data_IF_057364070210
#
_entry.id   IF_057364070210
#
_cell.length_a   1.000
_cell.length_b   1.000
_cell.length_c   1.000
_cell.angle_alpha   90.00
_cell.angle_beta   90.00
_cell.angle_gamma   90.00
#
_symmetry.space_group_name_H-M   'P 1'
#
loop_
_entity.id
_entity.type
_entity.pdbx_description
1 polymer ?
#
# COMPACT_ATOMS: atom_id res chain seq x y z
N UNK A 1 -20.28 46.67 -25.78
CA UNK A 1 -18.69 46.33 -25.78
C UNK A 1 -18.44 45.30 -26.70
N UNK A 2 -18.13 45.67 -28.29
CA UNK A 2 -17.81 44.23 -28.60
C UNK A 2 -16.28 43.67 -28.40
N UNK A 3 -16.50 42.63 -27.26
CA UNK A 3 -14.39 42.21 -27.25
C UNK A 3 -14.59 41.76 -28.51
N UNK A 4 -13.11 42.20 -29.36
CA UNK A 4 -12.55 41.65 -30.62
C UNK A 4 -11.68 40.83 -29.78
N UNK A 5 -12.24 39.33 -30.52
CA UNK A 5 -11.49 37.91 -30.74
C UNK A 5 -9.99 37.94 -31.07
N UNK A 6 -9.07 38.35 -30.51
CA UNK A 6 -7.74 38.14 -30.65
C UNK A 6 -7.54 36.68 -31.30
N UNK A 7 -6.99 36.55 -32.74
CA UNK A 7 -6.52 35.21 -32.83
C UNK A 7 -5.70 34.75 -31.99
N UNK A 8 -6.27 33.54 -31.53
CA UNK A 8 -5.23 32.50 -31.02
C UNK A 8 -4.42 31.62 -31.85
N UNK A 9 -3.07 32.07 -32.06
CA UNK A 9 -1.96 31.44 -32.13
C UNK A 9 -1.68 29.73 -31.70
N UNK A 10 -1.84 28.76 -32.38
CA UNK A 10 -2.06 27.31 -32.27
C UNK A 10 -0.67 26.99 -32.79
N UNK A 11 0.44 27.03 -31.87
CA UNK A 11 2.04 26.27 -31.99
C UNK A 11 1.46 25.07 -31.22
N UNK A 12 1.58 23.83 -32.32
CA UNK A 12 1.89 23.00 -32.10
C UNK A 12 3.08 21.82 -32.39
N UNK A 13 4.08 22.77 -32.56
CA UNK A 13 5.39 22.44 -33.01
C UNK A 13 6.20 21.45 -32.42
N UNK A 14 5.53 21.45 -31.02
CA UNK A 14 6.37 20.45 -29.82
C UNK A 14 5.52 19.36 -29.48
N UNK A 15 4.28 19.25 -30.71
CA UNK A 15 3.33 18.38 -30.30
C UNK A 15 4.43 16.86 -31.47
N UNK A 16 4.59 16.04 -31.13
CA UNK A 16 5.15 14.80 -31.53
C UNK A 16 4.39 13.94 -32.21
N UNK A 17 4.33 13.01 -33.05
CA UNK A 17 3.53 11.94 -33.99
C UNK A 17 4.19 10.90 -33.38
N UNK A 18 3.36 9.75 -32.40
CA UNK A 18 4.36 8.45 -32.31
C UNK A 18 4.72 8.08 -33.60
N UNK A 19 6.23 6.92 -33.20
CA UNK A 19 7.07 6.54 -34.53
C UNK A 19 5.99 5.50 -35.10
N UNK A 20 6.62 5.62 -36.33
CA UNK A 20 6.20 4.15 -37.15
C UNK A 20 6.30 2.71 -36.83
N UNK A 21 7.85 3.27 -36.40
CA UNK A 21 8.30 1.83 -35.42
C UNK A 21 8.16 1.87 -34.40
N UNK A 22 7.37 1.19 -33.15
CA UNK A 22 7.87 1.63 -31.76
C UNK A 22 8.07 0.61 -31.18
N UNK A 23 8.37 -1.04 -31.96
CA UNK A 23 9.31 -1.85 -31.35
C UNK A 23 11.04 -0.78 -31.16
N UNK A 24 11.32 0.21 -32.52
CA UNK A 24 12.86 0.58 -32.32
C UNK A 24 12.97 1.79 -31.63
N UNK A 25 12.04 2.22 -30.57
CA UNK A 25 12.18 3.09 -29.78
C UNK A 25 12.44 2.95 -28.42
N UNK A 26 13.72 3.23 -28.28
CA UNK A 26 14.49 2.99 -26.97
C UNK A 26 14.07 3.78 -25.89
N UNK A 27 13.77 3.31 -24.34
CA UNK A 27 13.12 3.75 -23.30
C UNK A 27 14.18 4.38 -22.63
N UNK A 28 14.55 5.94 -22.70
CA UNK A 28 15.65 5.72 -21.98
C UNK A 28 15.08 6.73 -20.58
N UNK A 29 15.66 6.38 -19.94
CA UNK A 29 15.14 6.42 -18.22
C UNK A 29 16.27 7.05 -17.50
N UNK A 30 15.77 8.58 -16.78
CA UNK A 30 16.67 9.03 -15.38
C UNK A 30 16.86 8.19 -14.46
N UNK A 31 18.61 8.59 -13.46
CA UNK A 31 18.89 7.69 -12.84
C UNK A 31 17.88 7.32 -11.95
N UNK A 32 17.06 8.52 -11.10
CA UNK A 32 15.91 7.87 -10.15
C UNK A 32 14.64 7.14 -10.65
N UNK A 33 14.49 6.74 -11.97
CA UNK A 33 13.50 6.38 -12.63
C UNK A 33 13.73 4.71 -12.72
N UNK A 34 13.25 4.13 -11.88
CA UNK A 34 12.73 2.62 -11.54
C UNK A 34 11.99 2.00 -11.92
N UNK A 35 12.02 0.45 -12.30
CA UNK A 35 11.03 -0.53 -12.32
C UNK A 35 9.84 -0.06 -11.30
N UNK A 36 8.79 -0.11 -11.89
CA UNK A 36 7.96 -0.24 -10.78
C UNK A 36 7.94 -2.07 -9.84
N UNK A 37 8.08 -1.76 -8.32
CA UNK A 37 7.93 -3.08 -7.78
C UNK A 37 6.39 -3.78 -7.64
N UNK A 38 6.29 -4.97 -8.05
CA UNK A 38 5.07 -5.91 -7.86
C UNK A 38 5.37 -6.61 -6.56
N UNK A 39 4.36 -6.92 -5.91
CA UNK A 39 3.74 -7.68 -4.76
C UNK A 39 4.09 -8.81 -5.18
N UNK A 40 4.30 -10.14 -4.07
CA UNK A 40 3.54 -11.38 -4.20
C UNK A 40 2.25 -11.56 -3.71
N UNK A 41 1.65 -12.61 -4.29
CA UNK A 41 0.34 -12.93 -3.88
C UNK A 41 0.65 -13.23 -2.62
N UNK A 42 -1.33 -13.08 -1.94
CA UNK A 42 -0.87 -13.39 -0.55
C UNK A 42 -1.24 -15.01 -0.06
N UNK A 43 -0.50 -15.33 0.74
CA UNK A 43 -0.61 -17.20 1.14
C UNK A 43 -2.26 -16.66 1.70
N UNK A 44 -2.24 -18.05 2.15
CA UNK A 44 -3.51 -18.64 3.20
C UNK A 44 -3.51 -18.42 4.28
N UNK A 45 -1.74 -18.78 5.08
CA UNK A 45 -1.46 -18.54 6.45
C UNK A 45 -0.68 -17.13 6.18
N UNK A 46 -0.42 -16.48 7.56
CA UNK A 46 0.45 -14.86 7.27
C UNK A 46 0.85 -15.11 8.85
N UNK A 47 2.06 -15.18 8.57
CA UNK A 47 2.61 -15.15 10.13
C UNK A 47 3.74 -13.91 10.20
N UNK A 48 3.40 -13.22 10.35
CA UNK A 48 4.54 -11.52 10.62
C UNK A 48 4.40 -11.07 12.22
N UNK A 49 5.37 -10.34 11.90
CA UNK A 49 5.77 -9.37 13.34
C UNK A 49 4.94 -8.28 13.19
N UNK A 50 4.31 -7.76 14.48
CA UNK A 50 4.00 -6.04 14.37
C UNK A 50 5.12 -5.19 14.23
N UNK A 51 5.61 -4.70 13.32
CA UNK A 51 6.64 -3.95 12.92
C UNK A 51 6.67 -2.68 13.69
N UNK A 52 5.58 -2.27 13.43
CA UNK A 52 4.57 -0.48 14.34
C UNK A 52 3.62 -0.70 14.96
N UNK A 53 3.05 -0.17 16.21
CA UNK A 53 2.21 -0.11 16.50
C UNK A 53 1.96 1.57 16.87
N UNK A 54 0.89 2.39 16.04
CA UNK A 54 0.43 3.47 15.83
C UNK A 54 -1.02 4.32 16.68
N UNK A 55 -1.02 5.26 17.19
CA UNK A 55 -1.94 5.44 17.58
C UNK A 55 -3.31 6.36 16.30
N UNK A 56 -4.13 7.30 16.67
CA UNK A 56 -4.93 7.91 16.00
C UNK A 56 -4.48 8.67 14.90
N UNK A 57 -4.96 8.99 13.60
CA UNK A 57 -4.96 9.84 12.63
C UNK A 57 -3.98 9.93 11.71
N UNK A 58 -3.28 8.67 11.36
CA UNK A 58 -1.82 8.59 11.12
C UNK A 58 -1.96 8.91 9.56
N UNK A 59 -1.73 10.01 9.11
CA UNK A 59 -1.67 10.61 7.55
C UNK A 59 -0.83 9.54 6.40
N UNK A 60 -1.40 10.16 5.66
CA UNK A 60 -0.36 9.74 4.37
C UNK A 60 1.24 10.35 4.20
N UNK A 61 1.29 11.92 4.76
CA UNK A 61 2.40 12.21 5.09
C UNK A 61 3.14 11.84 6.43
N UNK A 62 2.98 11.24 7.34
CA UNK A 62 3.34 10.20 8.55
C UNK A 62 3.82 8.97 8.13
N UNK A 63 3.09 8.28 6.74
CA UNK A 63 3.43 7.00 6.21
C UNK A 63 4.99 6.84 5.04
N UNK A 64 4.08 7.76 4.04
CA UNK A 64 4.96 8.55 2.79
C UNK A 64 5.44 9.88 3.11
N UNK A 65 6.73 10.77 3.72
CA UNK A 65 7.03 11.77 3.59
C UNK A 65 6.60 12.31 2.14
N UNK A 66 6.16 13.74 1.63
CA UNK A 66 6.48 14.71 0.48
C UNK A 66 6.62 15.93 0.37
N UNK A 67 7.72 16.17 1.47
CA UNK A 67 8.71 17.09 1.25
C UNK A 67 9.64 16.79 -0.41
N UNK A 68 10.64 17.95 -0.02
CA UNK A 68 11.78 18.34 -1.11
C UNK A 68 12.83 17.24 -1.24
N UNK A 69 13.19 16.54 0.09
CA UNK A 69 13.73 15.81 0.22
C UNK A 69 13.62 14.82 -0.49
N UNK A 70 12.08 14.59 -0.32
CA UNK A 70 11.77 13.10 -0.60
C UNK A 70 11.37 13.22 -2.51
N UNK A 71 10.44 14.26 -2.40
CA UNK A 71 10.14 14.65 -3.78
C UNK A 71 11.03 13.59 -5.56
N UNK A 72 12.25 14.05 -5.29
CA UNK A 72 13.22 13.64 -6.06
C UNK A 72 13.02 11.90 -6.60
N UNK A 73 12.73 11.11 -5.58
CA UNK A 73 12.73 9.80 -5.69
C UNK A 73 11.11 9.16 -5.52
N UNK A 74 10.46 10.01 -5.96
CA UNK A 74 8.98 9.27 -6.13
C UNK A 74 8.79 8.07 -6.97
N UNK A 75 9.90 8.33 -7.94
CA UNK A 75 9.68 7.03 -9.29
C UNK A 75 11.03 5.95 -8.73
N UNK A 76 11.23 5.93 -7.60
CA UNK A 76 12.50 5.23 -7.18
C UNK A 76 11.95 4.95 -5.67
N UNK A 77 10.99 4.18 -5.69
CA UNK A 77 10.35 3.04 -4.78
C UNK A 77 10.84 2.36 -3.74
N UNK A 78 12.46 2.13 -3.62
CA UNK A 78 13.67 1.50 -3.31
C UNK A 78 13.94 2.37 -2.34
N UNK A 79 14.40 3.24 -2.74
CA UNK A 79 14.79 4.99 -2.33
C UNK A 79 13.94 5.47 -1.01
N UNK A 80 12.76 5.96 -1.96
CA UNK A 80 11.35 6.20 -1.70
C UNK A 80 11.34 5.35 -0.08
N UNK A 81 11.28 3.90 0.10
CA UNK A 81 11.21 3.23 0.82
C UNK A 81 11.17 3.31 2.60
N UNK A 82 13.16 4.06 2.32
CA UNK A 82 14.01 4.60 3.43
C UNK A 82 13.44 5.74 4.12
N UNK A 83 12.28 6.43 3.84
CA UNK A 83 11.29 7.44 4.50
C UNK A 83 10.09 7.12 5.35
N UNK A 84 9.55 5.51 5.02
CA UNK A 84 8.85 5.23 5.45
C UNK A 84 8.90 5.47 7.06
N UNK A 85 7.78 5.98 7.77
CA UNK A 85 7.76 6.36 9.01
C UNK A 85 9.04 6.82 9.81
N UNK A 86 9.30 7.72 8.85
CA UNK A 86 11.16 8.22 9.55
C UNK A 86 10.86 9.10 10.37
N UNK A 87 9.16 9.72 11.41
CA UNK A 87 9.39 10.59 11.68
C UNK A 87 8.66 9.80 13.48
N UNK A 88 8.30 8.39 13.12
CA UNK A 88 7.38 7.83 13.67
C UNK A 88 8.08 6.74 14.53
N UNK A 89 9.27 6.06 13.41
CA UNK A 89 9.91 4.58 13.89
C UNK A 89 11.34 4.95 13.46
N UNK A 90 12.50 5.22 13.93
CA UNK A 90 13.35 5.17 13.57
C UNK A 90 14.06 3.64 12.67
N UNK A 91 14.67 3.64 11.56
CA UNK A 91 15.23 2.94 10.95
C UNK A 91 14.24 1.91 10.62
N UNK A 92 12.70 2.41 10.37
CA UNK A 92 11.52 1.59 9.86
C UNK A 92 12.14 0.36 8.88
N UNK A 93 12.40 1.14 7.69
CA UNK A 93 12.63 0.13 6.39
C UNK A 93 13.84 -0.87 6.77
N UNK A 94 14.67 -0.56 8.12
CA UNK A 94 15.65 -2.18 8.48
C UNK A 94 14.78 -3.37 9.44
N UNK A 95 14.13 -2.39 10.31
CA UNK A 95 13.08 -3.56 11.08
C UNK A 95 11.79 -4.38 10.25
N UNK A 96 11.72 -3.65 8.99
CA UNK A 96 11.21 -4.36 7.72
C UNK A 96 11.86 -5.24 7.27
N UNK A 97 13.07 -5.03 6.73
CA UNK A 97 13.77 -6.24 5.88
C UNK A 97 14.45 -7.37 7.11
N UNK A 98 14.99 -7.33 8.39
CA UNK A 98 14.85 -7.66 9.79
C UNK A 98 14.27 -8.85 9.61
N UNK A 99 13.13 -8.42 9.32
CA UNK A 99 11.70 -9.47 9.95
C UNK A 99 11.03 -9.83 8.41
N UNK A 100 11.53 -9.52 7.31
CA UNK A 100 10.84 -9.47 6.43
C UNK A 100 9.89 -9.18 5.71
N UNK A 101 9.29 -8.43 6.13
CA UNK A 101 8.05 -7.30 6.06
C UNK A 101 7.36 -7.46 7.69
N UNK A 102 6.04 -7.60 7.40
CA UNK A 102 5.22 -7.12 8.97
C UNK A 102 3.73 -6.70 8.69
N UNK A 103 3.51 -6.72 9.66
CA UNK A 103 1.67 -6.12 9.96
C UNK A 103 2.12 -4.70 10.64
N UNK A 104 1.55 -3.99 10.51
CA UNK A 104 0.53 -2.57 10.74
C UNK A 104 0.23 -2.14 11.54
N UNK A 105 -0.03 -1.84 12.96
CA UNK A 105 -1.19 -1.61 13.90
C UNK A 105 -1.62 -0.51 14.05
N UNK A 106 -2.79 0.41 14.10
CA UNK A 106 -3.15 1.59 14.05
C UNK A 106 -4.44 1.59 15.09
N UNK A 107 -4.59 3.05 15.27
CA UNK A 107 -6.03 3.20 15.67
C UNK A 107 -7.00 3.43 14.42
N UNK A 108 -7.57 4.81 15.19
CA UNK A 108 -9.04 5.30 14.56
C UNK A 108 -8.07 6.21 13.08
N UNK A 109 -8.65 6.30 12.28
CA UNK A 109 -8.38 7.11 10.91
C UNK A 109 -7.07 6.72 9.88
N UNK A 110 -6.31 5.61 9.78
CA UNK A 110 -5.50 5.56 9.69
C UNK A 110 -5.28 5.47 7.50
N UNK A 111 -4.39 6.69 7.33
CA UNK A 111 -4.30 6.93 6.05
C UNK A 111 -4.80 8.02 5.62
N UNK A 112 -5.15 9.25 6.77
CA UNK A 112 -5.99 10.21 6.24
C UNK A 112 -5.13 11.29 5.80
N UNK A 113 -5.47 12.12 4.90
CA UNK A 113 -4.72 13.26 3.72
C UNK A 113 -4.89 12.94 2.55
N UNK A 114 -3.97 13.61 2.15
CA UNK A 114 -3.89 13.40 0.46
C UNK A 114 -3.55 12.28 -0.21
N UNK A 115 -4.72 12.07 -1.28
CA UNK A 115 -4.20 10.49 -1.88
C UNK A 115 -2.99 10.34 -2.70
N UNK A 116 -2.14 9.72 -1.94
CA UNK A 116 -0.82 8.75 -1.97
C UNK A 116 -0.50 7.65 -2.22
N UNK A 117 -0.72 7.07 -3.53
CA UNK A 117 -0.38 5.64 -3.48
C UNK A 117 1.09 5.20 -3.12
N UNK A 118 1.90 6.07 -3.08
CA UNK A 118 3.24 6.19 -2.37
C UNK A 118 2.89 5.88 -1.01
N UNK A 119 1.76 5.59 0.24
CA UNK A 119 1.81 5.77 1.26
C UNK A 119 1.37 4.04 1.44
N UNK A 120 1.15 3.48 0.56
CA UNK A 120 0.69 1.89 0.38
C UNK A 120 1.65 1.33 -0.27
N UNK A 121 2.37 1.99 -1.50
CA UNK A 121 2.74 1.17 -2.28
C UNK A 121 4.44 1.01 -1.64
N UNK A 122 5.29 2.06 -0.81
CA UNK A 122 6.31 1.99 -0.22
C UNK A 122 6.15 1.02 0.62
N UNK A 123 5.47 0.74 1.86
CA UNK A 123 4.93 0.14 2.80
C UNK A 123 4.88 -1.37 2.00
N UNK A 124 4.51 -1.86 1.09
CA UNK A 124 4.21 -3.12 0.36
C UNK A 124 5.91 -3.24 -0.40
N UNK A 125 6.50 -2.54 -0.84
CA UNK A 125 7.77 -2.44 -0.65
C UNK A 125 8.66 -3.20 0.08
N UNK A 126 8.64 -2.85 0.83
CA UNK A 126 8.93 -3.30 2.09
C UNK A 126 8.66 -4.53 2.78
N UNK A 127 7.56 -5.03 2.28
CA UNK A 127 6.72 -6.57 2.63
C UNK A 127 5.94 -6.01 3.79
N UNK A 128 5.26 -5.47 3.77
CA UNK A 128 4.09 -5.19 4.68
C UNK A 128 3.10 -5.78 3.83
N UNK A 129 2.37 -6.84 4.74
CA UNK A 129 1.02 -7.89 3.94
C UNK A 129 -0.19 -7.17 4.54
N UNK A 130 -0.52 -6.92 5.92
CA UNK A 130 -1.52 -6.19 6.30
C UNK A 130 -1.61 -5.10 7.06
N UNK A 131 -2.07 -4.12 7.33
CA UNK A 131 -2.97 -3.44 8.32
C UNK A 131 -3.77 -3.65 9.17
N UNK A 132 -3.61 -3.58 10.62
CA UNK A 132 -5.01 -4.06 11.52
C UNK A 132 -5.28 -2.55 11.92
N UNK A 133 -6.30 -1.89 12.07
CA UNK A 133 -6.70 -1.09 12.67
C UNK A 133 -7.94 -0.77 13.02
N UNK A 134 -8.57 0.44 13.93
CA UNK A 134 -10.01 0.65 13.91
C UNK A 134 -10.98 1.14 12.84
N UNK A 135 -10.35 1.90 12.03
CA UNK A 135 -10.81 2.09 10.97
C UNK A 135 -9.63 3.06 9.87
N UNK A 136 -10.10 3.23 8.63
CA UNK A 136 -9.39 3.59 7.50
C UNK A 136 -10.03 4.81 6.70
N UNK A 137 -9.06 5.98 6.20
CA UNK A 137 -9.55 6.63 5.56
C UNK A 137 -9.75 6.19 4.11
N UNK A 138 -11.15 6.48 3.58
CA UNK A 138 -11.38 5.58 1.99
C UNK A 138 -10.39 5.30 1.14
N UNK A 139 -9.73 6.52 0.65
CA UNK A 139 -9.48 6.84 -0.58
C UNK A 139 -7.70 5.20 -0.22
N UNK A 140 -7.10 5.68 1.31
CA UNK A 140 -5.58 4.67 1.54
C UNK A 140 -5.97 3.57 1.87
N UNK A 141 -7.16 3.35 2.06
CA UNK A 141 -7.91 1.49 1.72
C UNK A 141 -8.03 1.20 0.56
N UNK A 142 -8.16 1.87 -0.40
CA UNK A 142 -8.21 1.25 -1.73
C UNK A 142 -6.87 1.07 -2.39
N UNK A 143 -5.81 2.12 -1.88
CA UNK A 143 -4.98 1.99 -2.14
C UNK A 143 -4.06 0.86 -1.72
N UNK A 144 -3.81 0.28 -0.58
CA UNK A 144 -3.39 -0.87 -0.27
C UNK A 144 -4.00 -1.91 -0.22
N UNK A 145 -5.37 -2.18 -1.07
CA UNK A 145 -5.66 -3.23 -1.50
C UNK A 145 -5.36 -3.28 -3.19
N UNK A 146 -5.38 -2.37 -3.89
CA UNK A 146 -4.39 -1.76 -5.46
C UNK A 146 -3.24 -2.39 -5.34
N UNK A 147 -2.33 -2.30 -3.73
CA UNK A 147 -1.20 -2.90 -3.98
C UNK A 147 -1.11 -4.26 -3.17
N UNK A 148 -2.01 -4.84 -2.84
CA UNK A 148 -2.23 -6.01 -2.29
C UNK A 148 -1.58 -6.37 -0.81
N UNK A 149 -2.21 -5.33 -0.37
CA UNK A 149 -2.21 -5.11 1.30
C UNK A 149 -3.56 -5.37 1.95
N UNK A 150 -3.39 -6.48 2.83
CA UNK A 150 -4.72 -6.96 3.62
C UNK A 150 -5.24 -5.84 4.54
N UNK A 151 -6.25 -4.90 4.37
CA UNK A 151 -6.96 -3.91 4.95
C UNK A 151 -7.71 -4.49 5.78
N UNK A 152 -7.24 -4.66 7.60
CA UNK A 152 -8.60 -5.05 8.67
C UNK A 152 -9.00 -4.33 9.71
N UNK A 153 -10.17 -4.32 9.89
CA UNK A 153 -10.08 -3.55 11.07
C UNK A 153 -11.06 -4.58 12.35
N UNK A 154 -10.29 -4.13 13.80
CA UNK A 154 -10.94 -4.66 14.65
C UNK A 154 -12.44 -4.97 14.58
N UNK A 155 -12.88 -5.64 15.19
CA UNK A 155 -14.61 -6.25 15.40
C UNK A 155 -14.75 -5.74 16.89
N UNK A 156 -13.62 -6.35 17.70
CA UNK A 156 -13.54 -4.82 19.06
C UNK A 156 -12.74 -4.24 19.01
N UNK A 157 -12.62 -2.38 19.08
CA UNK A 157 -11.44 -1.74 19.24
C UNK A 157 -10.60 -1.53 20.29
N UNK A 158 -11.08 -2.65 21.79
CA UNK A 158 -10.16 -2.73 22.68
C UNK A 158 -8.99 -3.45 22.52
N UNK A 159 -9.61 -4.29 21.32
CA UNK A 159 -8.23 -5.71 21.29
C UNK A 159 -7.05 -4.76 20.83
N UNK A 160 -7.08 -3.56 20.47
CA UNK A 160 -5.77 -2.59 19.98
C UNK A 160 -4.40 -2.80 20.85
N UNK A 161 -5.31 -2.10 22.46
CA UNK A 161 -4.55 -1.88 23.58
C UNK A 161 -3.50 -3.43 23.80
N UNK A 162 -4.21 -4.63 23.38
CA UNK A 162 -3.41 -6.01 24.15
C UNK A 162 -2.60 -6.20 23.05
N UNK A 163 -1.91 -5.51 21.85
CA UNK A 163 -1.05 -5.89 20.79
C UNK A 163 -0.01 -4.64 21.35
N UNK A 164 1.31 -5.40 21.15
CA UNK A 164 2.54 -4.20 21.43
C UNK A 164 3.44 -4.72 19.80
N UNK A 165 4.51 -3.64 20.20
CA UNK A 165 5.53 -3.56 18.84
C UNK A 165 6.14 -4.83 18.65
N UNK A 166 6.35 -5.62 17.75
CA UNK A 166 7.10 -7.20 17.56
C UNK A 166 6.27 -8.19 17.88
N UNK A 167 5.01 -8.13 18.70
CA UNK A 167 4.12 -9.16 18.83
C UNK A 167 3.87 -10.31 17.34
N UNK A 168 4.08 -11.07 17.50
CA UNK A 168 3.90 -11.91 16.76
C UNK A 168 2.33 -12.84 16.24
N UNK A 169 2.25 -11.93 15.24
CA UNK A 169 0.35 -12.13 14.69
C UNK A 169 0.57 -13.59 13.72
N UNK A 170 -0.53 -14.46 14.17
CA UNK A 170 -0.48 -14.92 13.19
C UNK A 170 -2.26 -15.44 12.25
N UNK A 171 -2.49 -15.09 11.05
CA UNK A 171 -3.58 -15.29 10.70
C UNK A 171 -3.95 -16.24 9.34
N UNK A 172 -4.53 -17.17 10.04
CA UNK A 172 -5.02 -18.63 9.28
C UNK A 172 -6.08 -17.92 8.52
N UNK A 173 -6.18 -19.26 7.48
CA UNK A 173 -7.42 -19.16 6.27
C UNK A 173 -7.89 -17.92 5.70
N UNK A 174 -6.75 -17.09 5.38
CA UNK A 174 -7.59 -15.86 5.10
C UNK A 174 -8.09 -15.87 3.58
N UNK A 175 -8.12 -16.95 2.78
CA UNK A 175 -8.99 -17.21 2.05
C UNK A 175 -10.68 -17.23 2.29
N UNK A 176 -10.47 -17.29 3.52
CA UNK A 176 -12.20 -17.85 3.95
C UNK A 176 -12.95 -16.43 4.06
N UNK A 177 -12.18 -15.46 3.79
CA UNK A 177 -12.20 -14.17 3.96
C UNK A 177 -13.60 -14.25 2.74
N UNK A 178 -13.26 -15.16 2.10
CA UNK A 178 -14.66 -14.59 0.65
C UNK A 178 -15.80 -15.30 1.06
N UNK A 179 -16.04 -16.06 2.50
CA UNK A 179 -17.08 -16.59 2.88
C UNK A 179 -17.46 -16.04 3.46
N UNK A 180 -16.58 -15.56 4.74
CA UNK A 180 -17.35 -14.88 6.20
C UNK A 180 -17.01 -13.27 6.41
N UNK A 181 -15.84 -12.84 6.05
CA UNK A 181 -15.21 -11.34 5.71
C UNK A 181 -14.37 -11.37 6.93
N UNK A 182 -14.74 -12.41 7.82
CA UNK A 182 -13.94 -11.89 9.49
C UNK A 182 -13.19 -13.11 9.41
N UNK A 183 -11.81 -12.74 10.88
CA UNK A 183 -10.46 -13.85 10.58
C UNK A 183 -10.49 -13.51 11.76
N UNK A 184 -9.86 -14.88 12.41
CA UNK A 184 -9.33 -14.89 14.07
C UNK A 184 -8.21 -14.58 13.76
N UNK A 185 -7.45 -13.21 14.48
CA UNK A 185 -6.21 -13.34 14.68
C UNK A 185 -5.32 -13.82 15.95
N UNK A 186 -4.49 -14.83 15.67
CA UNK A 186 -3.94 -15.26 16.82
C UNK A 186 -2.50 -14.38 17.27
N UNK A 187 -2.36 -14.00 18.61
CA UNK A 187 -1.10 -12.87 18.96
C UNK A 187 -0.27 -13.89 19.62
N UNK A 188 0.39 -14.72 19.38
CA UNK A 188 1.36 -15.93 19.57
C UNK A 188 2.32 -15.21 20.70
N UNK A 189 3.10 -14.12 21.05
CA UNK A 189 3.45 -13.81 21.83
C UNK A 189 2.74 -13.24 23.24
N UNK A 190 1.51 -12.81 22.93
CA UNK A 190 0.72 -12.52 24.22
C UNK A 190 -0.29 -13.41 24.68
N UNK A 191 -0.01 -14.80 23.59
CA UNK A 191 -1.41 -15.87 23.86
C UNK A 191 -2.49 -15.46 23.94
N UNK A 192 -2.97 -14.50 22.68
CA UNK A 192 -4.69 -13.95 23.01
C UNK A 192 -5.09 -13.63 21.05
N UNK A 193 -6.18 -14.31 21.19
CA UNK A 193 -6.98 -14.32 20.05
C UNK A 193 -8.05 -13.20 19.86
N UNK A 194 -7.99 -12.66 18.76
CA UNK A 194 -9.19 -11.30 18.64
C UNK A 194 -9.20 -11.59 17.19
N UNK A 195 -10.64 -11.02 16.90
CA UNK A 195 -11.33 -11.23 15.34
C UNK A 195 -11.00 -9.61 14.96
N UNK A 196 -10.62 -9.51 13.79
CA UNK A 196 -11.17 -8.69 12.33
C UNK A 196 -12.33 -8.56 11.63
N UNK A 197 -12.16 -7.61 10.96
CA UNK A 197 -13.16 -7.68 9.66
C UNK A 197 -12.56 -6.87 8.21
N UNK A 198 -12.86 -7.47 7.64
CA UNK A 198 -12.44 -7.33 5.90
C UNK A 198 -13.61 -6.79 5.23
N UNK A 199 -13.56 -5.40 5.51
CA UNK A 199 -14.67 -4.46 4.65
C UNK A 199 -14.42 -4.38 3.16
N UNK A 200 -14.05 -5.62 2.53
CA UNK A 200 -13.61 -5.39 0.91
C UNK A 200 -14.77 -6.48 -0.12
N UNK A 201 -15.12 -5.93 -1.02
CA UNK A 201 -15.71 -6.94 -1.94
C UNK A 201 -15.07 -8.12 -2.33
N UNK A 202 -16.01 -8.96 -3.36
CA UNK A 202 -15.30 -10.07 -4.24
C UNK A 202 -13.96 -9.59 -5.03
N UNK A 203 -14.06 -8.37 -5.55
CA UNK A 203 -13.08 -8.10 -6.31
C UNK A 203 -11.45 -7.58 -6.07
N UNK A 204 -12.22 -6.98 -4.84
CA UNK A 204 -10.70 -6.20 -3.73
C UNK A 204 -10.24 -7.55 -2.88
N UNK A 205 -10.78 -8.67 -2.68
CA UNK A 205 -10.05 -9.77 -2.88
C UNK A 205 -9.55 -10.56 -3.21
N UNK A 206 -10.16 -10.49 -5.01
CA UNK A 206 -8.77 -11.01 -6.45
C UNK A 206 -8.07 -10.27 -5.96
N UNK A 207 -7.98 -8.92 -6.22
CA UNK A 207 -6.75 -8.12 -6.44
C UNK A 207 -5.76 -8.21 -4.91
N UNK A 208 -6.04 -8.52 -4.04
CA UNK A 208 -5.34 -8.22 -2.37
C UNK A 208 -4.50 -9.96 -2.35
N UNK A 209 -5.28 -11.01 -2.88
CA UNK A 209 -4.57 -12.42 -3.30
C UNK A 209 -3.75 -12.27 -4.76
N UNK A 210 -4.41 -11.65 -6.15
CA UNK A 210 -3.30 -11.63 -6.41
C UNK A 210 -1.69 -10.75 -6.37
N UNK A 211 -1.92 -10.41 -5.27
CA UNK A 211 -0.59 -9.10 -4.99
C UNK A 211 -0.81 -7.99 -5.40
N UNK A 212 -2.04 -7.71 -5.70
CA UNK A 212 -2.70 -5.97 -5.92
C UNK A 212 -2.85 -6.02 -7.46
N UNK A 213 -3.58 -5.04 -7.80
CA UNK A 213 -4.19 -4.95 -9.63
C UNK A 213 -3.42 -4.91 -10.78
N UNK A 214 -2.27 -4.95 -10.52
CA UNK A 214 -1.06 -4.86 -11.80
C UNK A 214 -1.48 -6.48 -11.72
N UNK A 215 -0.78 -7.14 -10.90
CA UNK A 215 -1.22 -8.62 -11.23
C UNK A 215 -2.25 -9.25 -11.59
N UNK A 216 -3.74 -9.09 -10.42
CA UNK A 216 -5.18 -9.35 -11.05
C UNK A 216 -4.88 -9.02 -12.50
N UNK A 217 -4.68 -7.61 -13.31
CA UNK A 217 -4.90 -7.70 -14.80
C UNK A 217 -4.44 -8.38 -15.24
N UNK A 218 -2.98 -8.52 -15.16
CA UNK A 218 -2.35 -9.91 -15.86
C UNK A 218 -2.57 -11.01 -15.98
N UNK A 219 -3.28 -11.52 -14.58
CA UNK A 219 -3.64 -13.03 -14.62
C UNK A 219 -5.16 -12.92 -15.33
N UNK A 220 -5.69 -12.23 -15.21
CA UNK A 220 -6.90 -12.46 -16.54
C UNK A 220 -6.41 -11.81 -17.80
N UNK A 221 -5.57 -11.51 -18.46
CA UNK A 221 -4.87 -11.23 -20.03
C UNK A 221 -3.77 -12.33 -20.39
N UNK A 222 -3.71 -12.90 -19.38
CA UNK A 222 -2.75 -14.59 -19.57
C UNK A 222 -3.85 -15.79 -19.64
N UNK A 223 -4.75 -15.54 -19.99
CA UNK A 223 -5.64 -16.32 -19.85
C UNK A 223 -6.87 -16.34 -20.90
N UNK A 224 -6.61 -15.51 -22.18
CA UNK A 224 -6.66 -15.60 -23.66
C UNK A 224 -5.75 -16.10 -24.53
#
# INVERSE_FOLDING_TARGET
>A
DQFEKEPVIIDDSLIYAPSKDPESVEIVRGPNIKPIPVNTPMPDQLEKKVVIKLGNNITTDHIAPAGAKVLPYRSNIEKLSTFVFENNKEHFDQVCKENQGGIIVAKENYGQGSSREHAALAPMYLGIKAVICCSFARIHKANLINFGILPLTFEDPEDYESIEDMDDLILDHIHDLYQDRTLEVYDATQDKRFKVHCDCTDEDLDMIMAGGALNYIRNQQGTC
#
